data_IF_297425920690
#
_entry.id   IF_297425920690
#
_cell.length_a   1.000
_cell.length_b   1.000
_cell.length_c   1.000
_cell.angle_alpha   90.00
_cell.angle_beta   90.00
_cell.angle_gamma   90.00
#
_symmetry.space_group_name_H-M   'P 1'
#
loop_
_entity.id
_entity.type
_entity.pdbx_description
1 polymer ?
#
# COMPACT_ATOMS: atom_id res chain seq x y z
N UNK A 1 2.82 -1.44 2.77
CA UNK A 1 1.86 -0.71 1.83
C UNK A 1 2.47 -0.39 0.57
N UNK A 2 2.20 -0.54 -0.68
CA UNK A 2 3.40 -0.02 -1.47
C UNK A 2 2.33 0.95 -2.89
N UNK A 3 3.51 1.83 -3.48
CA UNK A 3 2.89 2.70 -4.30
C UNK A 3 2.92 1.84 -5.80
N UNK A 4 1.43 1.76 -6.22
CA UNK A 4 1.74 0.95 -7.44
C UNK A 4 1.15 1.92 -8.29
N UNK A 5 1.98 1.69 -9.37
CA UNK A 5 2.12 2.17 -10.78
C UNK A 5 0.25 1.48 -11.94
N UNK A 6 -0.37 2.63 -12.12
CA UNK A 6 -0.86 2.01 -12.84
C UNK A 6 -0.61 2.54 -14.42
N UNK A 7 -1.81 1.19 -15.13
CA UNK A 7 -1.32 1.10 -16.70
C UNK A 7 -1.98 2.83 -17.27
N UNK A 8 -2.57 3.58 -16.45
CA UNK A 8 -3.26 4.95 -17.09
C UNK A 8 -2.11 6.22 -16.78
N UNK A 9 -1.12 5.37 -16.06
CA UNK A 9 0.21 6.39 -15.44
C UNK A 9 -0.32 7.58 -14.65
N UNK A 10 -0.99 7.06 -13.53
CA UNK A 10 -1.10 7.17 -12.07
C UNK A 10 -0.37 6.71 -11.51
N UNK A 11 -0.36 7.35 -9.79
CA UNK A 11 0.50 6.23 -9.04
C UNK A 11 -1.03 6.01 -7.62
N UNK A 12 -1.18 4.74 -7.54
CA UNK A 12 -1.93 4.49 -6.49
C UNK A 12 -1.13 4.29 -5.06
N UNK A 13 -1.63 5.27 -4.21
CA UNK A 13 -0.28 5.45 -3.14
C UNK A 13 -1.14 5.41 -1.67
N UNK A 14 -0.28 4.98 -1.08
CA UNK A 14 -0.84 4.61 0.10
C UNK A 14 -1.19 5.73 1.13
N UNK A 15 -2.60 6.69 1.34
CA UNK A 15 -2.50 7.62 2.55
C UNK A 15 -1.19 7.40 3.48
N UNK A 16 -0.73 7.00 4.07
CA UNK A 16 0.30 6.97 5.18
C UNK A 16 1.47 7.72 4.26
N UNK A 17 1.73 7.17 3.34
CA UNK A 17 2.83 7.63 2.95
C UNK A 17 3.29 8.94 2.00
N UNK A 18 1.98 9.87 1.67
CA UNK A 18 1.71 11.14 1.50
C UNK A 18 1.22 11.82 3.13
N UNK A 19 0.91 11.39 4.15
CA UNK A 19 1.26 12.05 5.27
C UNK A 19 2.24 12.01 6.21
N UNK A 20 3.10 11.23 5.73
CA UNK A 20 4.61 11.86 6.01
C UNK A 20 5.57 12.59 5.87
N UNK A 21 4.95 13.53 5.02
CA UNK A 21 5.63 14.56 4.11
C UNK A 21 4.60 16.13 5.18
N UNK A 22 3.89 15.76 6.03
CA UNK A 22 3.53 16.94 6.55
C UNK A 22 1.92 17.76 6.75
N UNK A 23 1.31 16.62 6.77
CA UNK A 23 -0.01 17.18 6.66
C UNK A 23 -0.85 16.35 7.60
N UNK A 24 -0.40 16.66 9.28
CA UNK A 24 -1.54 16.07 10.14
C UNK A 24 -2.01 17.35 10.38
N UNK A 25 -2.80 18.49 9.86
CA UNK A 25 -3.97 18.66 10.25
C UNK A 25 -4.67 19.46 8.94
N UNK A 26 -6.39 19.56 9.17
CA UNK A 26 -7.46 20.35 8.18
C UNK A 26 -7.61 20.41 7.14
N UNK A 27 -7.85 20.03 6.20
CA UNK A 27 -8.13 20.18 5.17
C UNK A 27 -9.78 20.48 4.60
N UNK A 28 -9.60 21.72 4.35
CA UNK A 28 -11.28 21.98 4.06
C UNK A 28 -11.74 21.63 2.73
N UNK A 29 -13.14 21.70 2.67
CA UNK A 29 -13.92 20.89 1.74
C UNK A 29 -13.78 20.90 0.10
N UNK A 30 -13.22 22.30 -0.05
CA UNK A 30 -12.65 22.77 -1.32
C UNK A 30 -11.39 22.19 -1.84
N UNK A 31 -10.30 21.39 -0.65
CA UNK A 31 -9.39 20.64 -0.82
C UNK A 31 -9.42 19.27 -1.57
N UNK A 32 -10.59 18.42 -1.37
CA UNK A 32 -11.37 17.63 -1.83
C UNK A 32 -11.36 17.31 -3.16
N UNK A 33 -11.44 18.27 -4.07
CA UNK A 33 -12.16 18.16 -5.35
C UNK A 33 -10.79 18.06 -6.58
N UNK A 34 -9.60 19.11 -5.96
CA UNK A 34 -8.06 18.23 -6.70
C UNK A 34 -7.54 17.24 -6.48
N UNK A 35 -7.93 16.24 -4.86
CA UNK A 35 -7.39 15.12 -4.71
C UNK A 35 -7.66 13.83 -4.48
N UNK A 36 -6.80 13.17 -5.36
CA UNK A 36 -7.29 12.11 -5.78
C UNK A 36 -8.27 11.22 -4.97
N UNK A 37 -9.27 10.47 -5.67
CA UNK A 37 -10.24 10.10 -5.55
C UNK A 37 -10.08 8.74 -4.41
N UNK A 38 -10.33 9.13 -3.57
CA UNK A 38 -9.92 8.17 -2.42
C UNK A 38 -11.13 6.44 -2.72
N UNK A 39 -10.12 5.59 -2.72
CA UNK A 39 -10.90 4.36 -3.38
C UNK A 39 -10.27 3.50 -2.17
N UNK A 40 -11.59 3.29 -0.60
CA UNK A 40 -11.34 2.32 0.24
C UNK A 40 -10.05 2.26 0.98
N UNK A 41 -9.77 2.33 2.61
CA UNK A 41 -8.93 2.09 3.36
C UNK A 41 -7.21 2.39 3.10
N UNK A 42 -7.07 3.56 2.83
CA UNK A 42 -5.83 4.19 2.81
C UNK A 42 -4.77 3.94 1.54
N UNK A 43 -5.71 4.05 0.39
CA UNK A 43 -5.03 4.11 -1.06
C UNK A 43 -5.25 5.45 -1.93
N UNK A 44 -4.71 6.43 -2.06
CA UNK A 44 -5.06 7.38 -2.95
C UNK A 44 -4.18 7.39 -4.34
N UNK A 45 -5.38 8.23 -5.87
CA UNK A 45 -4.09 7.96 -6.95
C UNK A 45 -4.07 9.71 -7.07
N UNK A 46 -2.55 9.63 -7.80
CA UNK A 46 -1.95 10.59 -7.46
C UNK A 46 -1.16 11.03 -8.87
N UNK A 47 -1.15 11.75 -9.90
CA UNK A 47 -0.99 11.92 -11.34
C UNK A 47 0.29 12.58 -11.37
N UNK A 48 1.04 12.73 -12.97
CA UNK A 48 2.19 13.27 -12.89
C UNK A 48 2.44 14.81 -12.55
N UNK A 49 0.72 15.41 -12.10
CA UNK A 49 1.15 16.98 -11.60
C UNK A 49 1.35 17.06 -10.31
N UNK A 50 1.23 15.85 -9.71
CA UNK A 50 1.44 15.92 -8.17
C UNK A 50 2.92 16.25 -7.79
N UNK A 51 3.31 16.88 -6.81
CA UNK A 51 4.61 16.95 -6.43
C UNK A 51 5.38 15.62 -5.55
N UNK A 52 4.74 14.87 -5.46
CA UNK A 52 5.22 13.50 -4.36
C UNK A 52 5.01 12.56 -5.90
N UNK A 53 4.62 12.59 -7.07
CA UNK A 53 4.40 11.83 -8.24
C UNK A 53 6.09 11.14 -8.41
N UNK A 54 7.04 11.74 -8.73
CA UNK A 54 8.14 12.00 -9.45
C UNK A 54 8.95 11.15 -8.38
N UNK A 55 8.86 11.57 -7.10
CA UNK A 55 9.82 10.66 -5.66
C UNK A 55 8.94 9.45 -5.79
N UNK A 56 7.77 9.52 -5.68
CA UNK A 56 7.14 8.06 -5.57
C UNK A 56 7.78 6.94 -6.89
N UNK A 57 7.03 7.46 -7.85
CA UNK A 57 7.59 6.42 -8.98
C UNK A 57 8.63 6.08 -8.76
N UNK A 58 9.55 6.35 -8.84
CA UNK A 58 11.22 5.85 -8.32
C UNK A 58 11.05 4.67 -7.66
N UNK A 59 9.90 4.43 -6.57
CA UNK A 59 9.45 3.64 -5.35
C UNK A 59 8.51 2.72 -6.14
N UNK A 60 7.50 3.09 -6.78
CA UNK A 60 6.32 2.02 -7.59
C UNK A 60 6.49 0.93 -8.13
N UNK A 61 6.05 0.09 -7.91
CA UNK A 61 5.40 -1.69 -8.38
C UNK A 61 4.76 -1.38 -9.05
N UNK A 62 4.59 -1.92 -10.64
CA UNK A 62 4.10 -2.54 -11.62
C UNK A 62 2.51 -3.17 -10.78
N UNK A 63 1.19 -3.29 -11.01
CA UNK A 63 -0.21 -4.45 -10.78
C UNK A 63 0.69 -5.90 -10.92
N UNK A 64 1.51 -6.41 -11.72
CA UNK A 64 1.75 -7.33 -11.79
C UNK A 64 2.97 -8.19 -11.01
N UNK A 65 3.87 -7.12 -10.74
CA UNK A 65 4.80 -7.08 -9.68
C UNK A 65 4.13 -7.27 -8.30
N UNK A 66 3.33 -6.12 -8.18
CA UNK A 66 2.10 -6.73 -6.67
C UNK A 66 1.80 -7.79 -7.02
N UNK A 67 1.18 -8.30 -7.70
CA UNK A 67 0.78 -9.54 -7.84
C UNK A 67 1.82 -10.69 -7.22
N UNK A 68 3.21 -11.22 -8.02
CA UNK A 68 3.76 -11.78 -7.48
C UNK A 68 4.26 -11.50 -6.41
N UNK A 69 4.33 -10.57 -5.87
CA UNK A 69 4.60 -10.29 -4.41
C UNK A 69 3.77 -10.48 -3.41
N UNK A 70 2.78 -10.42 -4.18
CA UNK A 70 0.93 -10.87 -2.77
C UNK A 70 1.29 -12.47 -2.82
N UNK A 71 1.50 -13.07 -3.93
CA UNK A 71 2.15 -14.89 -4.03
C UNK A 71 2.70 -15.21 -3.05
N UNK A 72 4.27 -15.05 -3.50
CA UNK A 72 4.81 -15.02 -2.07
C UNK A 72 4.71 -14.68 -1.08
N UNK A 73 4.22 -13.66 -0.49
CA UNK A 73 3.67 -13.95 0.62
C UNK A 73 2.57 -14.76 1.04
N UNK A 74 1.40 -15.23 0.08
CA UNK A 74 0.74 -15.82 0.86
C UNK A 74 1.31 -17.18 0.81
N UNK A 75 2.51 -17.74 -0.44
CA UNK A 75 3.23 -18.90 0.45
C UNK A 75 4.31 -18.72 1.36
N UNK A 76 4.79 -17.92 1.69
CA UNK A 76 5.45 -17.90 3.19
C UNK A 76 4.40 -17.98 4.46
N UNK A 77 3.58 -17.05 4.34
CA UNK A 77 2.63 -17.23 4.81
C UNK A 77 1.60 -18.51 5.35
N UNK A 78 1.68 -19.14 4.40
CA UNK A 78 1.32 -20.91 5.42
C UNK A 78 2.07 -21.44 5.47
N UNK A 79 3.65 -20.91 5.29
CA UNK A 79 4.65 -21.61 5.42
C UNK A 79 4.77 -21.15 7.23
N UNK A 80 4.90 -19.85 7.95
CA UNK A 80 4.23 -18.78 9.31
C UNK A 80 3.30 -19.93 10.07
N UNK A 81 2.05 -19.70 9.35
CA UNK A 81 1.15 -20.65 9.70
C UNK A 81 1.29 -21.96 10.45
N UNK A 82 1.62 -22.94 9.44
CA UNK A 82 2.40 -24.46 9.72
C UNK A 82 2.89 -24.53 10.58
N UNK A 83 4.10 -23.46 10.82
CA UNK A 83 5.25 -23.49 12.66
C UNK A 83 4.50 -22.46 13.55
N UNK A 84 3.16 -22.00 13.46
CA UNK A 84 2.21 -21.23 14.41
C UNK A 84 1.28 -22.50 15.45
N UNK A 85 1.18 -23.43 14.74
CA UNK A 85 0.87 -25.07 14.97
C UNK A 85 1.43 -26.08 15.62
N UNK A 86 2.70 -26.08 14.78
CA UNK A 86 3.81 -27.03 15.62
C UNK A 86 4.12 -26.37 16.68
N UNK A 87 4.15 -25.03 17.01
CA UNK A 87 4.68 -24.54 18.48
C UNK A 87 3.49 -24.64 19.53
N UNK A 88 2.23 -24.35 18.59
CA UNK A 88 0.90 -24.25 19.19
C UNK A 88 0.82 -25.28 20.27
N UNK A 89 0.95 -26.51 19.29
CA UNK A 89 0.92 -27.84 19.60
C UNK A 89 1.67 -28.54 20.52
N UNK A 90 3.02 -28.19 20.21
CA UNK A 90 4.15 -28.09 21.39
C UNK A 90 3.93 -27.92 22.71
N UNK A 91 2.92 -26.63 23.08
CA UNK A 91 2.89 -25.90 24.43
C UNK A 91 1.23 -26.46 24.92
N UNK A 92 0.44 -27.22 23.95
CA UNK A 92 -0.21 -28.46 24.33
C UNK A 92 -0.22 -29.69 25.36
N UNK A 93 1.20 -30.23 24.70
CA UNK A 93 1.72 -31.49 25.24
C UNK A 93 2.67 -30.90 26.93
N UNK A 94 2.58 -30.05 27.00
CA UNK A 94 3.35 -29.26 28.23
C UNK A 94 2.51 -29.30 29.83
#
# INVERSE_FOLDING_TARGET
MYVIRLPDGTLRVPHSVLADDGSADGGSDADRERNGRIIADAYVEIGPGDPDYDRLLGQSLTEQELEDRRRRWRDEDAELARRFEEWRDGEAEE
#
